data_IF_836135810225
#
_entry.id   IF_836135810225
#
_cell.length_a   1.000
_cell.length_b   1.000
_cell.length_c   1.000
_cell.angle_alpha   90.00
_cell.angle_beta   90.00
_cell.angle_gamma   90.00
#
_symmetry.space_group_name_H-M   'P 1'
#
loop_
_entity.id
_entity.type
_entity.pdbx_description
1 polymer ?
#
# COMPACT_ATOMS: atom_id res chain seq x y z
N UNK A 1 -4.13 -11.88 14.50
CA UNK A 1 -5.26 -11.03 13.68
C UNK A 1 -4.79 -9.83 13.85
N UNK A 2 -4.50 -9.03 12.59
CA UNK A 2 -4.26 -7.82 12.41
C UNK A 2 -5.22 -6.87 12.58
N UNK A 3 -5.14 -5.68 13.42
CA UNK A 3 -6.12 -4.78 13.48
C UNK A 3 -5.98 -4.14 12.40
N UNK A 4 -7.41 -3.73 11.66
CA UNK A 4 -7.58 -2.63 10.77
C UNK A 4 -7.37 -1.20 11.05
N UNK A 5 -6.22 -0.68 10.05
CA UNK A 5 -5.76 0.90 9.80
C UNK A 5 -7.06 1.44 10.04
N UNK A 6 -7.03 2.82 11.13
CA UNK A 6 -8.00 3.68 11.76
C UNK A 6 -8.45 4.37 10.02
N UNK A 7 -9.59 4.28 10.13
CA UNK A 7 -10.08 5.14 8.47
C UNK A 7 -10.33 6.43 8.52
N UNK A 8 -10.09 7.31 9.18
CA UNK A 8 -10.13 8.76 9.12
C UNK A 8 -8.36 8.93 8.72
N UNK A 9 -7.62 8.91 9.28
CA UNK A 9 -6.05 8.55 8.99
C UNK A 9 -5.93 8.30 7.70
N UNK A 10 -6.30 7.19 6.91
CA UNK A 10 -5.55 6.74 5.27
C UNK A 10 -6.69 7.48 4.44
N UNK A 11 -8.12 8.26 4.73
CA UNK A 11 -8.75 8.71 3.56
C UNK A 11 -7.45 10.26 3.27
N UNK A 12 -7.32 11.16 4.89
CA UNK A 12 -6.75 12.01 4.66
C UNK A 12 -5.51 11.68 3.47
N UNK A 13 -4.66 10.39 4.22
CA UNK A 13 -2.95 10.54 3.69
C UNK A 13 -3.24 10.14 2.13
N UNK A 14 -4.28 9.56 1.51
CA UNK A 14 -4.82 8.94 0.04
C UNK A 14 -5.01 9.83 -0.68
N UNK A 15 -6.12 10.86 0.08
CA UNK A 15 -6.31 11.97 -1.10
C UNK A 15 -5.49 13.22 -1.03
N UNK A 16 -4.34 13.23 -0.09
CA UNK A 16 -3.34 13.90 -0.10
C UNK A 16 -1.96 13.52 -1.18
N UNK A 17 -2.16 12.35 -1.45
CA UNK A 17 -0.51 12.00 -1.95
C UNK A 17 0.55 12.29 -1.47
N UNK A 18 0.80 12.31 -0.75
CA UNK A 18 2.13 12.88 0.56
C UNK A 18 2.90 12.04 0.28
N UNK A 19 4.32 12.53 0.28
CA UNK A 19 5.56 11.42 0.67
C UNK A 19 5.24 10.40 2.33
N UNK A 20 5.82 9.33 2.01
CA UNK A 20 6.00 9.14 3.84
C UNK A 20 6.44 9.68 4.15
N UNK A 21 7.84 10.23 3.92
CA UNK A 21 8.81 11.06 4.59
C UNK A 21 7.99 12.40 5.23
N UNK A 22 6.78 13.26 4.71
CA UNK A 22 6.40 14.16 5.03
C UNK A 22 5.31 13.28 6.80
N UNK A 23 5.30 12.62 6.84
CA UNK A 23 4.71 12.06 7.79
C UNK A 23 5.38 11.88 9.17
N UNK A 24 6.70 12.19 9.15
CA UNK A 24 7.24 11.86 10.12
C UNK A 24 7.95 10.49 10.87
N UNK A 25 7.81 9.60 9.38
CA UNK A 25 8.09 8.53 9.31
C UNK A 25 9.76 8.94 9.02
N UNK A 26 11.07 8.43 10.10
CA UNK A 26 12.03 8.96 9.73
C UNK A 26 12.95 8.47 8.16
N UNK A 27 13.24 9.88 8.02
CA UNK A 27 13.59 9.23 6.62
C UNK A 27 14.17 8.07 5.92
N UNK A 28 13.07 7.21 5.40
CA UNK A 28 13.34 5.86 5.20
C UNK A 28 13.92 5.79 3.74
N UNK A 29 15.27 5.41 3.88
CA UNK A 29 16.21 4.89 2.43
C UNK A 29 15.07 4.10 1.65
N UNK A 30 14.11 3.63 1.61
CA UNK A 30 13.32 2.70 0.89
C UNK A 30 12.07 2.98 0.25
N UNK A 31 11.26 2.97 1.58
CA UNK A 31 9.82 3.89 1.84
C UNK A 31 9.51 5.34 1.64
N UNK A 32 10.68 6.01 1.87
CA UNK A 32 10.50 7.78 1.96
C UNK A 32 10.13 8.58 0.84
N UNK A 33 10.05 8.03 -0.08
CA UNK A 33 9.37 8.70 -1.33
C UNK A 33 8.10 7.62 -2.29
N UNK A 34 7.79 6.90 -1.19
CA UNK A 34 6.68 6.32 -1.58
C UNK A 34 5.43 7.14 -0.88
N UNK A 35 4.31 7.09 -1.33
CA UNK A 35 2.91 7.27 -1.08
C UNK A 35 2.20 6.19 -0.80
N UNK A 36 0.70 6.44 0.66
CA UNK A 36 -0.36 4.98 0.44
C UNK A 36 -1.31 5.44 -1.08
N UNK A 37 -1.36 4.54 -1.97
CA UNK A 37 -2.14 4.82 -3.47
C UNK A 37 -3.33 4.41 -2.83
N UNK A 38 -3.87 3.29 -2.01
CA UNK A 38 -4.87 2.48 -1.38
C UNK A 38 -5.17 1.70 -0.64
N UNK A 39 -6.05 2.05 0.45
CA UNK A 39 -6.43 0.56 1.21
C UNK A 39 -7.09 -0.20 0.74
N UNK A 40 -7.29 -1.81 0.39
CA UNK A 40 -8.20 -2.19 -0.10
C UNK A 40 -8.37 -3.53 1.22
N UNK A 41 -9.96 -3.08 1.36
CA UNK A 41 -10.33 -4.23 2.74
C UNK A 41 -12.13 -4.53 2.41
N UNK A 42 -12.09 -5.83 2.90
CA UNK A 42 -13.59 -6.31 2.74
C UNK A 42 -14.45 -6.18 2.24
N UNK A 43 -15.01 -5.37 0.87
CA UNK A 43 -16.07 -5.80 -0.07
C UNK A 43 -15.70 -6.55 -0.90
N UNK A 44 -13.88 -6.12 -2.03
CA UNK A 44 -13.67 -6.60 -2.68
C UNK A 44 -13.19 -8.31 -2.92
N UNK A 45 -12.56 -8.16 -1.46
CA UNK A 45 -12.56 -9.67 -1.21
C UNK A 45 -13.33 -10.72 -0.68
N UNK A 46 -14.63 -10.25 -0.37
CA UNK A 46 -15.63 -10.86 0.07
C UNK A 46 -16.53 -10.85 -0.99
N UNK A 47 -16.24 -10.45 -2.29
CA UNK A 47 -17.16 -10.84 -4.14
C UNK A 47 -16.27 -12.64 -4.25
N UNK A 48 -16.89 -13.17 -3.87
CA UNK A 48 -16.06 -14.19 -4.04
C UNK A 48 -16.01 -14.97 -5.58
N UNK A 49 -15.21 -14.81 -6.51
CA UNK A 49 -15.17 -15.62 -7.44
C UNK A 49 -15.61 -17.24 -7.43
N UNK A 50 -16.51 -17.64 -7.86
CA UNK A 50 -17.64 -18.78 -7.40
C UNK A 50 -16.75 -19.88 -6.20
N UNK A 51 -17.41 -19.75 -5.11
CA UNK A 51 -17.19 -20.86 -4.33
C UNK A 51 -16.43 -22.01 -3.94
N UNK A 52 -15.12 -21.58 -4.62
CA UNK A 52 -13.91 -22.62 -4.66
C UNK A 52 -12.42 -21.88 -3.91
N UNK A 53 -12.52 -20.67 -4.21
CA UNK A 53 -10.84 -20.06 -4.02
C UNK A 53 -10.87 -19.31 -2.59
N UNK A 54 -11.66 -19.50 -1.31
CA UNK A 54 -11.20 -19.05 -0.53
C UNK A 54 -9.69 -19.19 0.31
N UNK A 55 -8.96 -19.79 -0.82
CA UNK A 55 -7.50 -20.27 -0.32
C UNK A 55 -6.70 -19.10 -1.01
N UNK A 56 -7.30 -18.07 -1.94
CA UNK A 56 -6.23 -17.16 -2.84
C UNK A 56 -6.40 -15.31 -2.69
N UNK A 57 -6.62 -14.89 -1.21
CA UNK A 57 -6.74 -13.69 -0.74
C UNK A 57 -5.49 -13.74 -0.52
N UNK A 58 -4.57 -13.36 -1.47
CA UNK A 58 -2.72 -13.11 -1.08
C UNK A 58 -2.86 -11.99 -2.39
N UNK A 59 -1.84 -10.58 -2.22
CA UNK A 59 -1.38 -9.31 -2.66
C UNK A 59 -1.39 -9.69 -4.32
N UNK A 60 -0.36 -11.12 -4.43
CA UNK A 60 0.34 -11.49 -6.08
C UNK A 60 -1.39 -11.77 -6.56
N UNK A 61 -2.63 -12.63 -6.06
CA UNK A 61 -3.37 -12.89 -6.90
C UNK A 61 -4.61 -11.62 -6.92
N UNK A 62 -4.30 -10.52 -5.80
CA UNK A 62 -4.94 -9.56 -6.66
C UNK A 62 -4.79 -8.47 -7.30
N UNK A 63 -3.02 -8.36 -7.24
CA UNK A 63 -2.62 -7.17 -7.92
C UNK A 63 -1.29 -7.74 -9.53
N UNK A 64 -1.26 -8.70 -9.64
CA UNK A 64 -0.36 -9.58 -10.48
C UNK A 64 -1.00 -9.11 -11.98
N UNK A 65 -2.45 -8.72 -12.25
CA UNK A 65 -2.83 -7.91 -13.24
C UNK A 65 -2.56 -6.57 -13.33
N UNK A 66 -2.44 -6.24 -12.79
CA UNK A 66 -2.01 -4.24 -12.54
C UNK A 66 -0.52 -4.46 -13.03
N UNK A 67 0.49 -5.11 -12.21
CA UNK A 67 1.92 -5.33 -12.60
C UNK A 67 2.24 -6.48 -12.40
N UNK A 68 3.54 -6.37 -13.04
CA UNK A 68 4.43 -7.88 -13.12
C UNK A 68 5.08 -7.53 -11.64
N UNK A 69 4.86 -9.09 -10.89
CA UNK A 69 5.47 -9.51 -9.50
C UNK A 69 6.76 -9.52 -9.78
N UNK A 70 7.39 -8.88 -8.57
CA UNK A 70 8.74 -9.04 -8.41
C UNK A 70 9.28 -9.84 -7.16
N UNK A 71 9.12 -9.83 -5.84
CA UNK A 71 9.08 -10.75 -4.81
C UNK A 71 8.32 -10.68 -3.65
N UNK A 72 8.31 -11.61 -3.15
CA UNK A 72 7.63 -11.42 -1.69
C UNK A 72 8.57 -11.57 -0.30
N UNK A 73 7.88 -10.86 0.62
CA UNK A 73 9.10 -11.27 1.86
C UNK A 73 8.14 -11.32 2.93
N UNK A 74 7.85 -12.37 4.03
CA UNK A 74 7.14 -12.75 4.88
C UNK A 74 7.15 -12.54 6.02
N UNK A 75 6.59 -11.14 6.33
CA UNK A 75 7.22 -10.83 7.53
C UNK A 75 7.23 -11.93 8.96
N UNK A 76 5.57 -13.18 8.94
CA UNK A 76 5.57 -13.68 9.99
C UNK A 76 6.92 -14.93 10.38
N UNK A 77 8.17 -15.14 9.30
CA UNK A 77 9.31 -15.35 9.62
C UNK A 77 9.98 -14.68 10.92
N UNK A 78 9.79 -13.50 10.67
CA UNK A 78 10.17 -12.42 11.72
C UNK A 78 9.56 -11.47 12.83
N UNK A 79 8.21 -13.00 13.05
CA UNK A 79 7.37 -12.33 14.46
C UNK A 79 6.53 -11.44 13.92
N UNK A 80 6.01 -10.74 12.37
CA UNK A 80 5.49 -9.54 11.78
C UNK A 80 4.15 -10.41 11.58
N UNK A 81 3.20 -9.79 11.68
CA UNK A 81 1.53 -10.00 10.97
C UNK A 81 1.50 -9.83 9.77
N UNK A 82 2.51 -9.17 9.31
CA UNK A 82 2.08 -8.78 7.90
C UNK A 82 3.12 -9.32 6.57
N UNK A 83 2.45 -9.45 5.80
CA UNK A 83 3.40 -9.15 4.67
C UNK A 83 4.17 -8.47 3.94
N UNK A 84 5.25 -8.74 2.92
CA UNK A 84 5.53 -7.21 2.09
C UNK A 84 5.51 -7.73 0.83
N UNK A 85 4.59 -7.25 -0.21
CA UNK A 85 4.97 -8.30 -1.84
C UNK A 85 5.19 -6.61 -2.73
N UNK A 86 6.22 -6.81 -3.92
CA UNK A 86 7.02 -6.04 -4.45
C UNK A 86 6.35 -6.35 -5.98
N UNK A 87 5.60 -5.37 -6.13
CA UNK A 87 5.67 -5.72 -7.98
C UNK A 87 6.42 -4.16 -8.80
N UNK A 88 6.37 -4.51 -10.57
CA UNK A 88 7.45 -3.75 -10.93
C UNK A 88 6.83 -2.27 -10.76
N UNK A 89 5.96 -1.99 -10.48
CA UNK A 89 5.58 -0.33 -10.08
C UNK A 89 4.76 0.35 -8.76
N UNK A 90 5.07 -0.67 -8.04
CA UNK A 90 4.16 -0.38 -6.56
C UNK A 90 4.46 -1.79 -5.69
N UNK A 91 4.20 -1.61 -4.22
CA UNK A 91 4.36 -2.37 -2.62
C UNK A 91 2.66 -2.11 -2.63
N UNK A 92 2.74 -3.88 -2.06
CA UNK A 92 1.90 -4.07 -1.34
C UNK A 92 1.90 -4.42 0.36
N UNK A 93 1.68 -4.03 1.36
CA UNK A 93 1.48 -4.83 2.56
C UNK A 93 0.34 -5.08 2.82
N UNK A 94 0.69 -6.42 2.81
CA UNK A 94 -0.31 -7.62 3.00
C UNK A 94 -0.78 -8.05 4.11
N UNK A 95 -1.77 -7.94 5.04
CA UNK A 95 -2.43 -8.45 6.29
C UNK A 95 -3.16 -10.02 6.05
N UNK A 96 -3.40 -10.61 7.12
CA UNK A 96 -4.12 -11.34 7.27
C UNK A 96 -3.96 -12.42 5.73
N UNK A 97 -3.16 -12.81 4.98
CA UNK A 97 -3.02 -12.93 3.85
C UNK A 97 -3.42 -14.34 3.63
N UNK A 98 -4.65 -14.96 2.62
CA UNK A 98 -4.44 -16.41 2.41
C UNK A 98 -5.83 -16.47 3.52
N UNK A 99 -6.69 -15.40 4.28
CA UNK A 99 -7.88 -15.47 4.87
C UNK A 99 -8.87 -14.40 4.19
N UNK A 100 -10.25 -14.81 4.80
CA UNK A 100 -11.01 -14.56 4.64
C UNK A 100 -11.50 -12.58 5.11
N UNK A 101 -10.52 -12.32 6.03
CA UNK A 101 -10.07 -10.89 6.72
C UNK A 101 -8.41 -10.32 5.75
N UNK A 102 -8.07 -10.76 4.41
CA UNK A 102 -7.18 -10.74 3.95
C UNK A 102 -7.50 -8.71 3.85
N UNK A 103 -6.38 -7.93 3.71
CA UNK A 103 -7.03 -6.50 3.43
C UNK A 103 -5.39 -6.37 3.16
N UNK A 104 -5.04 -5.00 2.12
CA UNK A 104 -3.92 -4.58 1.34
C UNK A 104 -4.07 -3.46 1.96
N UNK A 105 -2.51 -2.79 2.04
CA UNK A 105 -1.85 -1.40 1.84
C UNK A 105 -1.10 -1.34 1.05
N UNK A 106 -1.89 -0.53 -0.26
CA UNK A 106 -0.88 -0.02 -1.27
C UNK A 106 -0.16 1.34 -1.31
N UNK A 107 1.11 0.43 -1.66
CA UNK A 107 2.06 1.88 -1.58
C UNK A 107 2.66 1.85 -3.33
N UNK A 108 2.43 3.25 -3.91
CA UNK A 108 3.14 3.77 -4.73
C UNK A 108 4.48 4.85 -4.95
N UNK A 109 5.35 4.25 -5.24
CA UNK A 109 6.37 5.65 -5.64
C UNK A 109 5.61 6.68 -5.79
N UNK A 110 6.32 8.22 -5.13
CA UNK A 110 5.93 9.48 -5.47
C UNK A 110 6.24 10.23 -6.98
N UNK A 111 5.43 10.68 -7.86
CA UNK A 111 6.05 10.98 -8.76
C UNK A 111 6.33 12.32 -8.58
N UNK A 112 8.05 12.83 -9.01
CA UNK A 112 8.18 14.51 -8.91
C UNK A 112 7.46 15.52 -9.71
N UNK A 113 6.55 15.97 -8.78
CA UNK A 113 6.14 17.31 -9.15
C UNK A 113 5.40 17.24 -10.90
N UNK A 114 4.76 16.33 -11.35
CA UNK A 114 4.31 16.12 -12.13
C UNK A 114 2.79 15.56 -12.61
N UNK A 115 2.17 15.85 -13.60
CA UNK A 115 0.64 15.23 -13.06
C UNK A 115 0.72 13.93 -13.15
N UNK A 116 0.13 12.86 -12.81
CA UNK A 116 -0.27 11.51 -12.68
C UNK A 116 -0.17 10.99 -14.04
N UNK A 117 -0.26 12.00 -15.32
CA UNK A 117 -0.32 11.20 -16.80
C UNK A 117 1.12 11.70 -17.41
N UNK A 118 2.17 11.72 -16.70
CA UNK A 118 3.51 12.29 -16.99
C UNK A 118 3.49 11.02 -18.42
N UNK A 119 4.37 11.27 -19.39
CA UNK A 119 4.78 9.96 -20.90
C UNK A 119 5.65 8.92 -19.85
N UNK A 120 6.23 8.49 -18.57
CA UNK A 120 7.33 8.21 -18.03
C UNK A 120 7.03 7.88 -17.06
N UNK A 121 5.63 8.53 -16.16
CA UNK A 121 5.55 7.77 -14.41
C UNK A 121 5.73 5.98 -14.41
N UNK A 122 5.20 5.30 -15.47
CA UNK A 122 5.49 3.73 -15.51
C UNK A 122 6.58 3.38 -14.99
N UNK A 123 7.57 4.35 -15.93
CA UNK A 123 9.35 3.87 -16.05
C UNK A 123 9.91 4.03 -14.61
N UNK A 124 9.59 5.23 -14.48
CA UNK A 124 10.07 6.08 -13.04
C UNK A 124 9.86 5.33 -11.62
N UNK A 125 8.86 4.57 -11.90
CA UNK A 125 7.65 3.85 -10.66
C UNK A 125 8.77 1.98 -10.83
N UNK A 126 8.91 1.85 -11.81
CA UNK A 126 9.61 0.83 -12.34
C UNK A 126 11.34 1.04 -11.79
N UNK A 127 11.87 2.08 -12.23
CA UNK A 127 13.32 1.84 -11.87
C UNK A 127 13.46 2.01 -10.32
N UNK A 128 12.26 2.93 -9.61
CA UNK A 128 12.25 2.89 -8.13
C UNK A 128 11.79 1.31 -7.10
N UNK A 129 11.04 0.69 -7.88
CA UNK A 129 10.83 -0.76 -7.75
C UNK A 129 11.76 -1.59 -8.01
N UNK A 130 12.88 -1.78 -8.56
CA UNK A 130 14.03 -2.47 -8.78
C UNK A 130 15.12 -1.77 -7.86
N UNK A 131 15.17 -0.50 -7.54
CA UNK A 131 15.74 -0.68 -5.98
C UNK A 131 15.50 -0.89 -4.55
N UNK A 132 14.24 -0.79 -4.56
CA UNK A 132 14.01 -1.16 -3.50
C UNK A 132 13.79 -2.93 -3.35
N UNK A 133 13.42 -3.65 -4.55
CA UNK A 133 13.55 -4.89 -4.55
C UNK A 133 15.35 -5.52 -4.35
N UNK A 134 16.71 -4.89 -4.97
CA UNK A 134 17.72 -4.97 -4.71
C UNK A 134 17.90 -4.46 -3.40
N UNK A 135 17.25 -3.90 -2.84
CA UNK A 135 17.45 -3.76 -1.11
C UNK A 135 17.10 -4.67 0.08
N UNK A 136 15.78 -5.12 -0.37
CA UNK A 136 15.21 -5.81 0.50
C UNK A 136 15.47 -7.28 0.22
N UNK A 137 16.43 -7.79 -1.15
CA UNK A 137 16.96 -9.00 -1.50
C UNK A 137 18.51 -8.92 -0.16
N UNK A 138 18.92 -8.36 -0.16
CA UNK A 138 19.77 -7.97 0.77
C UNK A 138 19.99 -8.10 1.99
N UNK A 139 19.09 -6.86 2.45
CA UNK A 139 18.32 -6.83 3.60
C UNK A 139 17.10 -6.93 4.54
N UNK A 140 16.02 -7.69 4.17
CA UNK A 140 14.80 -7.66 4.42
C UNK A 140 14.04 -6.80 5.65
N UNK A 141 15.30 -7.02 6.64
CA UNK A 141 15.04 -6.53 7.97
C UNK A 141 14.86 -4.89 8.06
N UNK A 142 15.05 -4.35 7.20
CA UNK A 142 15.34 -2.82 6.77
C UNK A 142 14.14 -2.47 6.36
N UNK A 143 13.63 -3.19 5.50
CA UNK A 143 12.42 -2.70 4.38
C UNK A 143 11.14 -2.78 5.36
N UNK A 144 11.18 -4.18 6.19
CA UNK A 144 10.14 -4.75 7.20
C UNK A 144 10.37 -3.69 8.38
N UNK A 145 11.45 -2.84 8.64
CA UNK A 145 11.05 -2.01 10.22
C UNK A 145 10.61 -0.66 9.56
N UNK A 146 10.83 0.00 8.21
CA UNK A 146 10.10 0.67 7.53
C UNK A 146 8.97 0.92 7.58
N UNK A 147 8.60 -0.50 7.07
CA UNK A 147 7.22 -1.04 7.14
C UNK A 147 5.95 -0.54 8.95
N UNK A 148 7.00 -1.20 9.50
CA UNK A 148 6.79 -1.26 10.75
C UNK A 148 6.53 0.41 11.70
N UNK A 149 7.51 1.02 11.37
CA UNK A 149 7.35 2.85 11.52
C UNK A 149 6.06 3.42 10.83
N UNK A 150 6.17 2.70 9.72
CA UNK A 150 4.55 3.54 9.00
C UNK A 150 3.30 3.00 9.19
N UNK A 151 2.94 1.83 9.61
CA UNK A 151 1.90 1.00 10.21
C UNK A 151 1.73 1.58 11.64
N UNK A 152 3.09 1.83 12.37
CA UNK A 152 3.06 2.48 13.79
C UNK A 152 2.38 4.04 13.92
N UNK A 153 2.76 4.76 12.56
CA UNK A 153 2.20 5.94 12.71
C UNK A 153 0.83 5.96 11.80
N UNK A 154 0.78 4.87 11.29
CA UNK A 154 -1.09 5.03 10.67
C UNK A 154 -1.76 4.57 12.19
N UNK A 155 -1.64 3.92 13.02
CA UNK A 155 -1.95 3.99 14.20
C UNK A 155 -2.18 4.91 15.04
N UNK A 156 -0.97 5.50 15.13
CA UNK A 156 -1.07 6.69 16.34
C UNK A 156 -1.61 8.09 15.77
N UNK A 157 -1.54 8.47 14.42
CA UNK A 157 -1.79 9.84 14.00
C UNK A 157 -3.55 9.92 13.97
N UNK A 158 -3.30 11.08 14.57
CA UNK A 158 -4.85 12.01 14.75
C UNK A 158 -4.71 12.63 13.39
N UNK A 159 -5.82 12.37 12.91
CA UNK A 159 -5.96 13.03 11.34
C UNK A 159 -5.97 14.74 11.85
N UNK A 160 -5.35 15.44 10.88
CA UNK A 160 -5.66 16.76 10.86
C UNK A 160 -6.82 16.74 10.70
N UNK A 161 -7.79 18.25 11.99
CA UNK A 161 -9.27 18.14 11.80
C UNK A 161 -9.05 19.29 10.21
N UNK A 162 -9.32 18.49 8.92
CA UNK A 162 -9.67 19.09 7.69
C UNK A 162 -10.64 19.25 7.76
N UNK A 163 -11.05 20.64 7.80
CA UNK A 163 -12.39 21.15 7.25
C UNK A 163 -13.18 20.25 6.19
N UNK A 164 -14.76 20.05 6.45
CA UNK A 164 -15.14 18.73 5.67
C UNK A 164 -14.60 19.19 4.14
N UNK A 165 -14.12 19.05 2.86
CA UNK A 165 -14.19 19.29 1.93
C UNK A 165 -15.38 18.67 1.40
N UNK A 166 -16.51 19.55 0.99
CA UNK A 166 -17.65 19.33 0.54
C UNK A 166 -17.16 18.48 -1.14
N UNK A 167 -17.01 17.36 -0.79
CA UNK A 167 -17.04 16.09 -2.13
C UNK A 167 -18.88 15.96 -2.37
N UNK A 168 -19.11 16.93 -3.55
CA UNK A 168 -20.06 16.98 -4.29
C UNK A 168 -20.64 15.42 -4.40
N UNK A 169 -21.97 15.24 -3.65
CA UNK A 169 -22.39 13.66 -4.18
C UNK A 169 -22.43 13.40 -5.54
N UNK A 170 -22.69 14.30 -6.35
CA UNK A 170 -22.93 13.89 -8.27
C UNK A 170 -21.77 13.20 -8.40
N UNK A 171 -20.54 13.14 -7.65
CA UNK A 171 -19.08 12.23 -8.58
C UNK A 171 -19.45 10.85 -7.85
N UNK A 172 -20.32 10.75 -7.41
CA UNK A 172 -20.43 9.19 -6.43
C UNK A 172 -21.82 8.50 -7.48
N UNK A 173 -22.29 9.75 -8.18
CA UNK A 173 -23.37 8.86 -9.05
C UNK A 173 -23.25 8.47 -10.69
N UNK A 174 -22.04 9.40 -11.13
CA UNK A 174 -21.67 8.88 -12.52
C UNK A 174 -20.13 8.13 -12.40
N UNK A 175 -19.70 7.60 -11.42
CA UNK A 175 -18.81 7.05 -12.04
C UNK A 175 -18.73 5.26 -12.27
N UNK A 176 -19.38 5.05 -13.47
CA UNK A 176 -19.38 3.48 -13.90
C UNK A 176 -17.88 3.68 -14.24
#
# INVERSE_FOLDING_TARGET
>A
MSQRLPHPILEYVIDGAHALSEFGVSPSPLLGEFRIADYVGDYRVRTPRESHDLIAACARVFFEEDAPFLAQIDGRGLGRDYGVTLFATFAVVEFDAFTPEAHFLVLAPKLPGKPADAPYAGLWAAQRMEAVQAAAQQDPDTLLAETDALLAYLHSATPPQVAPRRRNLWQRLLGR
#
